data_IF_292705298936
#
_entry.id   IF_292705298936
#
_cell.length_a   1.000
_cell.length_b   1.000
_cell.length_c   1.000
_cell.angle_alpha   90.00
_cell.angle_beta   90.00
_cell.angle_gamma   90.00
#
_symmetry.space_group_name_H-M   'P 1'
#
loop_
_entity.id
_entity.type
_entity.pdbx_description
1 polymer ?
#
# COMPACT_ATOMS: atom_id res chain seq x y z
N UNK A 1 1.42 -16.97 -18.26
CA UNK A 1 1.74 -15.72 -18.86
C UNK A 1 2.94 -14.81 -17.70
N UNK A 2 3.98 -14.19 -18.05
CA UNK A 2 4.70 -13.36 -17.23
C UNK A 2 4.40 -12.04 -17.97
N UNK A 3 4.37 -11.06 -16.73
CA UNK A 3 4.10 -9.86 -17.31
C UNK A 3 5.51 -9.37 -17.08
N UNK A 4 6.22 -8.94 -18.39
CA UNK A 4 8.00 -7.99 -18.56
C UNK A 4 8.50 -8.89 -17.99
N UNK A 5 8.44 -10.65 -18.06
CA UNK A 5 9.34 -11.59 -17.32
C UNK A 5 9.41 -11.89 -16.21
N UNK A 6 8.55 -11.11 -15.31
CA UNK A 6 7.98 -11.26 -13.93
C UNK A 6 7.38 -12.56 -13.66
N UNK A 7 7.89 -13.54 -12.53
CA UNK A 7 7.14 -14.22 -11.86
C UNK A 7 6.95 -14.12 -10.73
N UNK A 8 5.59 -12.98 -10.30
CA UNK A 8 5.65 -12.75 -9.39
C UNK A 8 4.31 -13.36 -8.60
N UNK A 9 4.17 -13.41 -7.37
CA UNK A 9 3.44 -14.16 -6.48
C UNK A 9 2.54 -12.85 -6.09
N UNK A 10 1.15 -12.98 -5.68
CA UNK A 10 0.15 -11.90 -5.14
C UNK A 10 -0.69 -12.08 -4.18
N UNK A 11 -0.58 -11.82 -3.14
CA UNK A 11 -1.08 -12.20 -2.10
C UNK A 11 -1.97 -10.97 -1.62
N UNK A 12 -3.52 -10.90 -1.83
CA UNK A 12 -5.05 -10.20 -2.43
C UNK A 12 -5.33 -10.38 -1.00
N UNK A 13 -5.45 -9.42 -0.16
CA UNK A 13 -6.47 -9.00 1.01
C UNK A 13 -7.70 -8.56 0.91
N UNK A 14 -8.83 -9.09 1.28
CA UNK A 14 -10.17 -8.39 0.89
C UNK A 14 -11.21 -8.78 2.02
N UNK A 15 -12.21 -7.82 2.69
CA UNK A 15 -13.35 -8.36 3.26
C UNK A 15 -14.05 -9.15 2.42
N UNK A 16 -14.04 -9.37 1.33
CA UNK A 16 -15.28 -10.67 0.55
C UNK A 16 -14.18 -11.26 -0.60
N UNK A 17 -13.34 -11.71 -0.66
CA UNK A 17 -12.52 -12.41 -1.51
C UNK A 17 -13.23 -12.88 -2.71
N UNK A 18 -12.68 -13.14 -4.50
CA UNK A 18 -13.88 -13.61 -4.81
C UNK A 18 -13.75 -15.10 -4.93
N UNK A 19 -14.95 -15.57 -4.61
CA UNK A 19 -15.11 -17.21 -4.72
C UNK A 19 -14.85 -18.22 -6.00
N UNK A 20 -14.92 -17.44 -6.94
CA UNK A 20 -15.29 -18.15 -8.71
C UNK A 20 -13.75 -17.38 -9.10
N UNK A 21 -13.08 -16.76 -8.61
CA UNK A 21 -11.72 -16.70 -9.02
C UNK A 21 -10.47 -17.67 -8.53
N UNK A 22 -9.77 -18.28 -9.89
CA UNK A 22 -8.13 -19.27 -8.99
C UNK A 22 -7.55 -19.27 -10.01
N UNK A 23 -6.29 -18.32 -9.49
CA UNK A 23 -4.84 -18.54 -10.31
C UNK A 23 -3.83 -19.03 -9.28
N UNK A 24 -3.13 -19.96 -9.32
CA UNK A 24 -1.97 -20.22 -8.95
C UNK A 24 -1.00 -19.27 -8.18
N UNK A 25 -1.41 -18.52 -9.11
CA UNK A 25 0.06 -17.27 -8.41
C UNK A 25 -0.86 -15.87 -7.79
N UNK A 26 -1.90 -16.20 -7.64
CA UNK A 26 -2.71 -15.03 -6.71
C UNK A 26 -3.00 -15.73 -5.28
N UNK A 27 -3.13 -15.63 -4.06
CA UNK A 27 -3.61 -16.25 -2.76
C UNK A 27 -4.43 -15.05 -2.19
N UNK A 28 -5.72 -14.86 -2.60
CA UNK A 28 -6.67 -14.66 -1.63
C UNK A 28 -7.00 -14.83 -0.23
N UNK A 29 -6.92 -13.87 0.48
CA UNK A 29 -7.07 -13.90 2.03
C UNK A 29 -8.11 -13.09 2.50
N UNK A 30 -9.19 -13.63 2.96
CA UNK A 30 -10.03 -12.51 3.95
C UNK A 30 -9.44 -11.74 5.09
N UNK A 31 -9.46 -10.34 5.30
CA UNK A 31 -9.02 -9.66 6.04
C UNK A 31 -9.69 -7.91 5.56
N UNK A 32 -9.12 -7.25 6.75
CA UNK A 32 -9.37 -5.88 7.17
C UNK A 32 -8.25 -5.08 7.37
N UNK A 33 -8.10 -4.03 6.02
CA UNK A 33 -7.14 -3.20 6.01
C UNK A 33 -6.73 -2.93 7.88
N UNK A 34 -7.85 -2.43 8.61
CA UNK A 34 -7.65 -1.84 9.74
C UNK A 34 -6.94 -2.57 10.96
N UNK A 35 -6.80 -4.03 10.60
CA UNK A 35 -5.90 -5.13 11.14
C UNK A 35 -5.92 -6.71 10.26
N UNK A 36 -4.66 -6.20 9.66
CA UNK A 36 -4.33 -7.30 8.67
C UNK A 36 -3.46 -8.61 9.59
N UNK A 37 -3.31 -8.86 10.82
CA UNK A 37 -2.54 -9.24 11.76
C UNK A 37 -3.13 -10.94 11.40
N UNK A 38 -4.30 -10.42 11.34
CA UNK A 38 -5.41 -12.02 11.56
C UNK A 38 -5.45 -12.85 9.54
N UNK A 39 -4.89 -11.81 8.56
CA UNK A 39 -4.88 -12.33 6.90
C UNK A 39 -3.38 -12.39 7.21
N UNK A 40 -2.59 -11.64 7.38
CA UNK A 40 -1.25 -11.66 6.48
C UNK A 40 -0.60 -12.22 7.80
N UNK A 41 -0.58 -13.50 8.38
CA UNK A 41 0.17 -14.25 9.19
C UNK A 41 1.76 -13.75 9.29
N UNK A 42 2.39 -14.02 10.22
CA UNK A 42 4.01 -14.35 9.89
C UNK A 42 4.39 -15.59 9.57
N UNK A 43 3.81 -16.36 9.71
CA UNK A 43 4.39 -17.82 8.74
C UNK A 43 4.07 -17.43 7.73
N UNK A 44 2.96 -16.79 6.80
CA UNK A 44 2.62 -16.61 5.32
C UNK A 44 3.74 -15.29 5.16
N UNK A 45 3.75 -14.28 6.23
CA UNK A 45 4.69 -13.48 5.26
C UNK A 45 6.03 -13.49 5.53
N UNK A 46 6.74 -14.46 5.89
CA UNK A 46 7.90 -14.98 6.09
C UNK A 46 8.21 -16.25 5.03
N UNK A 47 7.17 -16.34 4.19
CA UNK A 47 6.99 -17.22 3.44
C UNK A 47 7.41 -16.72 1.92
N UNK A 48 7.24 -14.95 1.73
CA UNK A 48 7.08 -14.79 0.76
C UNK A 48 8.90 -13.86 0.33
N UNK A 49 9.13 -14.34 -0.71
CA UNK A 49 10.23 -13.62 -1.11
C UNK A 49 10.37 -12.06 -1.33
N UNK A 50 11.82 -11.43 -0.83
CA UNK A 50 11.60 -10.07 -1.34
C UNK A 50 12.20 -9.84 -2.79
N UNK A 51 12.39 -8.59 -3.04
CA UNK A 51 11.45 -7.41 -2.65
C UNK A 51 9.40 -7.54 -2.86
N UNK A 52 9.22 -6.80 -2.15
CA UNK A 52 7.79 -6.70 -1.93
C UNK A 52 6.81 -5.15 -2.47
N UNK A 53 6.04 -5.45 -3.36
CA UNK A 53 5.58 -4.28 -3.47
C UNK A 53 4.26 -4.12 -3.12
N UNK A 54 3.91 -3.43 -1.73
CA UNK A 54 2.40 -3.29 -1.54
C UNK A 54 1.73 -2.15 -1.73
N UNK A 55 0.41 -2.08 -2.59
CA UNK A 55 -0.69 -1.64 -2.53
C UNK A 55 -1.45 -1.92 -1.81
N UNK A 56 -1.69 -0.76 -0.70
CA UNK A 56 -2.77 0.12 -0.32
C UNK A 56 -3.91 0.41 -1.12
N UNK A 57 -4.69 0.11 -1.71
CA UNK A 57 -5.72 0.82 -1.86
C UNK A 57 -7.49 0.05 -1.70
N UNK A 58 -7.49 0.22 -0.42
CA UNK A 58 -8.90 -0.06 0.89
C UNK A 58 -10.14 0.88 1.34
N UNK A 59 -10.03 1.54 1.86
CA UNK A 59 -10.91 2.46 2.37
C UNK A 59 -10.20 3.98 2.59
N UNK A 60 -9.16 4.22 1.92
CA UNK A 60 -8.46 5.22 2.22
C UNK A 60 -8.74 6.43 3.30
N UNK A 61 -9.70 5.88 4.54
CA UNK A 61 -9.54 6.55 5.75
C UNK A 61 -8.40 6.71 6.02
N UNK A 62 -7.84 7.76 6.78
CA UNK A 62 -6.76 8.20 7.74
C UNK A 62 -6.02 6.69 8.83
N UNK A 63 -7.41 6.19 9.32
CA UNK A 63 -6.78 5.08 10.33
C UNK A 63 -7.06 3.82 9.57
N UNK A 64 -7.53 3.63 8.26
CA UNK A 64 -6.92 2.34 7.72
C UNK A 64 -5.14 2.68 7.38
N UNK A 65 -5.30 3.66 6.33
CA UNK A 65 -3.87 3.79 5.41
C UNK A 65 -3.03 3.80 6.71
N UNK A 66 -3.02 4.39 7.91
CA UNK A 66 -2.44 4.51 9.36
C UNK A 66 -1.74 3.28 9.96
N UNK A 67 -2.75 2.15 9.85
CA UNK A 67 -3.20 0.96 10.37
C UNK A 67 -2.24 -0.10 9.17
N UNK A 68 -2.26 0.02 8.29
CA UNK A 68 -1.53 -0.55 7.07
C UNK A 68 0.19 -0.48 6.93
N UNK A 69 0.41 1.25 6.89
CA UNK A 69 1.45 1.73 7.25
C UNK A 69 2.15 1.33 8.09
N UNK A 70 1.91 1.25 9.46
CA UNK A 70 1.99 0.67 10.72
C UNK A 70 2.45 -1.07 11.25
N UNK A 71 1.58 -1.71 10.08
CA UNK A 71 1.34 -3.21 9.98
C UNK A 71 2.58 -3.34 9.42
N UNK A 72 3.17 -2.66 8.27
CA UNK A 72 3.92 -3.40 7.36
C UNK A 72 5.75 -2.20 7.43
N UNK A 73 5.70 -1.41 8.02
CA UNK A 73 6.49 -1.08 8.65
C UNK A 73 7.58 -2.01 9.43
N UNK A 74 6.80 -3.04 10.25
CA UNK A 74 7.58 -4.03 10.98
C UNK A 74 8.16 -6.00 10.31
N UNK A 75 7.39 -5.13 8.88
CA UNK A 75 7.77 -6.39 8.01
C UNK A 75 8.29 -5.93 6.51
N UNK A 76 8.43 -5.11 6.40
CA UNK A 76 9.30 -4.54 4.92
C UNK A 76 10.60 -4.44 5.37
N UNK A 77 10.96 -4.49 4.13
CA UNK A 77 13.29 -4.70 4.41
C UNK A 77 13.68 -3.88 2.93
N UNK A 78 14.97 -3.21 3.16
CA UNK A 78 15.39 -2.76 2.45
C UNK A 78 15.22 -2.79 0.89
N UNK A 79 15.15 -1.80 0.03
CA UNK A 79 14.68 -2.16 -0.77
C UNK A 79 12.68 -2.82 -1.37
N UNK A 80 12.05 -2.91 -0.35
CA UNK A 80 10.86 -3.26 -0.51
C UNK A 80 10.19 -1.78 -0.71
N UNK A 81 9.06 -1.93 -1.45
CA UNK A 81 8.17 -0.58 -1.52
C UNK A 81 6.55 -0.57 -1.24
N UNK A 82 5.63 0.24 -0.44
CA UNK A 82 4.50 0.68 -0.13
C UNK A 82 4.25 1.82 -0.64
N UNK A 83 2.93 1.34 -1.78
CA UNK A 83 2.31 2.52 -2.40
C UNK A 83 0.63 2.37 -1.51
N UNK A 84 0.61 4.18 -1.26
CA UNK A 84 -1.39 4.71 -0.42
C UNK A 84 -1.46 5.35 -1.50
N UNK A 85 -2.37 4.62 -1.90
CA UNK A 85 -3.49 4.70 -3.34
C UNK A 85 -4.70 5.86 -2.85
N UNK A 86 -5.14 6.40 -3.85
CA UNK A 86 -5.87 7.64 -3.68
C UNK A 86 -5.28 8.90 -2.90
N UNK A 87 -4.27 9.77 -3.09
CA UNK A 87 -3.91 11.11 -2.32
C UNK A 87 -4.58 11.90 -2.63
N UNK A 88 -5.25 11.71 -4.39
CA UNK A 88 -5.54 12.89 -4.48
C UNK A 88 -7.19 13.16 -4.34
N UNK A 89 -7.76 12.19 -3.34
CA UNK A 89 -9.03 12.79 -2.78
C UNK A 89 -9.11 14.10 -2.70
N UNK A 90 -7.78 14.68 -1.85
CA UNK A 90 -8.09 15.84 -1.54
C UNK A 90 -8.34 17.18 -2.49
N UNK A 91 -7.76 17.02 -3.64
CA UNK A 91 -8.12 17.26 -4.76
C UNK A 91 -9.56 17.75 -5.48
N UNK A 92 -10.01 17.35 -4.95
CA UNK A 92 -11.75 16.48 -6.13
C UNK A 92 -12.50 17.39 -5.30
N UNK A 93 -13.28 18.02 -5.94
CA UNK A 93 -14.00 19.02 -5.72
C UNK A 93 -15.50 18.68 -5.45
N UNK A 94 -15.97 17.62 -4.79
CA UNK A 94 -17.05 17.13 -4.46
C UNK A 94 -17.04 16.72 -2.59
N UNK A 95 -17.99 17.11 -1.97
CA UNK A 95 -18.76 16.86 -0.53
C UNK A 95 -18.16 15.50 0.00
N UNK A 96 -18.06 14.49 -0.95
CA UNK A 96 -18.23 13.55 -0.47
C UNK A 96 -16.52 12.88 0.01
N UNK A 97 -15.20 13.76 -0.13
CA UNK A 97 -14.01 13.72 -0.15
C UNK A 97 -13.72 13.66 1.24
N UNK A 98 -14.74 15.27 1.89
CA UNK A 98 -14.52 15.66 3.00
C UNK A 98 -14.53 14.41 4.54
N UNK A 99 -15.16 13.30 3.99
CA UNK A 99 -15.21 11.95 4.94
C UNK A 99 -13.98 11.33 4.82
N UNK A 100 -13.34 11.50 4.43
CA UNK A 100 -12.14 10.51 4.39
C UNK A 100 -11.15 11.36 5.32
N UNK A 101 -10.99 13.03 5.13
CA UNK A 101 -10.15 13.54 6.10
C UNK A 101 -8.61 13.74 5.65
N UNK A 102 -8.57 13.58 3.95
CA UNK A 102 -7.36 13.63 3.47
C UNK A 102 -6.59 12.44 3.64
N UNK A 103 -7.14 11.33 4.39
CA UNK A 103 -6.43 10.24 4.88
C UNK A 103 -5.30 9.55 4.45
N UNK A 104 -5.17 9.45 3.16
CA UNK A 104 -3.98 8.45 2.44
C UNK A 104 -2.60 9.79 2.52
N UNK A 105 -2.61 10.65 2.35
CA UNK A 105 -2.07 12.07 2.45
C UNK A 105 -1.79 12.32 3.70
N UNK A 106 -2.39 12.20 5.07
CA UNK A 106 -2.34 12.45 6.01
C UNK A 106 -1.66 11.55 7.00
N UNK A 107 -1.78 10.41 6.16
CA UNK A 107 -1.21 9.47 7.15
C UNK A 107 0.29 8.78 6.73
N UNK A 108 0.70 9.46 5.48
CA UNK A 108 1.84 9.32 4.49
C UNK A 108 2.74 10.22 5.36
N UNK A 109 2.27 11.55 5.34
CA UNK A 109 3.07 12.90 5.84
C UNK A 109 3.45 12.42 7.48
N UNK A 110 2.36 11.91 8.25
CA UNK A 110 2.43 11.54 9.69
C UNK A 110 3.62 10.36 9.81
N UNK A 111 3.30 9.54 9.14
CA UNK A 111 4.53 8.18 8.90
C UNK A 111 5.70 9.11 8.71
N UNK A 112 5.63 9.29 7.65
CA UNK A 112 7.00 9.97 7.21
C UNK A 112 7.49 10.38 8.49
N UNK A 113 7.25 11.51 8.89
CA UNK A 113 7.84 12.24 10.10
C UNK A 113 8.37 11.58 11.23
N UNK A 114 8.01 10.55 11.69
CA UNK A 114 7.65 9.86 12.54
C UNK A 114 8.98 8.42 12.11
N UNK A 115 9.53 8.61 10.52
CA UNK A 115 10.56 7.34 10.08
C UNK A 115 11.26 8.38 9.29
N UNK A 116 11.87 9.53 9.43
CA UNK A 116 12.61 10.33 8.91
C UNK A 116 14.05 9.86 7.70
N UNK A 117 14.14 8.91 8.60
CA UNK A 117 15.43 7.99 8.04
C UNK A 117 14.96 6.80 7.38
N UNK A 118 13.96 6.17 7.48
CA UNK A 118 13.60 4.82 7.56
C UNK A 118 13.16 5.01 6.34
N UNK A 119 12.25 5.85 5.47
CA UNK A 119 11.84 5.85 4.33
C UNK A 119 11.72 6.62 3.42
N UNK A 120 12.03 6.26 1.59
CA UNK A 120 12.42 7.91 1.02
C UNK A 120 10.94 7.88 0.14
N UNK A 121 10.82 8.58 -0.43
CA UNK A 121 9.43 9.02 -1.56
C UNK A 121 10.18 8.77 -2.64
N UNK A 122 9.81 7.80 -3.55
CA UNK A 122 10.33 7.59 -4.94
C UNK A 122 9.85 8.59 -5.80
N UNK A 123 10.40 9.58 -6.05
CA UNK A 123 10.23 10.92 -6.55
C UNK A 123 9.62 10.48 -8.38
N UNK A 124 10.73 9.63 -8.64
CA UNK A 124 10.73 9.27 -10.42
C UNK A 124 9.77 8.60 -10.72
N UNK A 125 8.58 7.64 -9.44
CA UNK A 125 6.97 6.95 -9.73
C UNK A 125 6.19 8.34 -9.13
N UNK A 126 6.44 9.18 -8.43
CA UNK A 126 5.46 10.26 -8.26
C UNK A 126 5.23 10.97 -9.05
N UNK A 127 6.37 11.32 -9.86
CA UNK A 127 6.53 12.64 -11.03
C UNK A 127 6.40 11.69 -12.58
N UNK A 128 6.46 10.27 -12.65
CA UNK A 128 6.54 9.46 -14.12
C UNK A 128 5.63 10.91 -15.28
N UNK A 129 4.54 11.17 -15.34
CA UNK A 129 3.84 12.03 -15.66
C UNK A 129 3.97 12.90 -15.48
N UNK A 130 4.91 13.76 -15.02
CA UNK A 130 4.85 15.44 -14.61
C UNK A 130 4.90 15.43 -12.95
N UNK A 131 5.11 16.53 -12.48
CA UNK A 131 5.16 17.04 -11.07
C UNK A 131 3.94 16.52 -10.24
N UNK A 132 4.16 15.28 -9.24
CA UNK A 132 3.10 14.54 -8.77
C UNK A 132 1.61 14.26 -9.49
N UNK A 133 1.90 14.16 -10.90
CA UNK A 133 0.58 13.60 -11.58
C UNK A 133 0.89 12.30 -11.86
N UNK A 134 0.00 11.96 -10.55
CA UNK A 134 -0.29 10.38 -10.25
C UNK A 134 -1.93 10.45 -9.18
N UNK A 135 -2.47 9.01 -9.27
CA UNK A 135 -3.59 8.88 -8.20
C UNK A 135 -2.65 9.18 -6.56
N UNK A 136 -1.44 8.74 -6.48
CA UNK A 136 -0.42 8.68 -5.14
C UNK A 136 0.58 9.61 -4.85
N UNK A 137 -0.18 10.73 -4.85
CA UNK A 137 0.72 11.91 -4.78
C UNK A 137 1.85 11.59 -3.36
N UNK A 138 3.30 11.80 -3.71
CA UNK A 138 4.49 11.60 -2.45
C UNK A 138 3.96 10.43 -1.66
N UNK A 139 3.13 9.61 -2.21
CA UNK A 139 2.94 8.18 -1.67
C UNK A 139 3.97 7.03 -2.11
N UNK A 140 4.51 7.17 -2.84
CA UNK A 140 5.32 5.42 -3.68
C UNK A 140 6.62 5.65 -2.35
N UNK A 141 6.47 4.84 -1.33
CA UNK A 141 7.41 5.25 0.09
C UNK A 141 8.19 3.84 -0.44
N UNK A 142 9.58 3.83 -0.59
CA UNK A 142 10.97 3.31 -0.24
C UNK A 142 10.98 2.65 0.97
N UNK A 143 11.58 1.54 1.56
CA UNK A 143 12.18 1.11 2.63
C UNK A 143 13.46 1.54 2.15
N UNK A 144 13.90 1.84 3.12
CA UNK A 144 15.98 2.57 2.14
C UNK A 144 16.37 2.32 3.68
N UNK A 145 16.33 1.95 4.21
CA UNK A 145 17.19 1.78 6.18
C UNK A 145 16.33 0.56 6.64
#
# INVERSE_FOLDING_TARGET
MTAHGLRARVVSVDLSPPADLSDARIQFVAGDAHDLSAALTHDLLASLPHPWLVSEDSAHTFEACTAVLRFFDNHLVVGDYIVIEDGVLSDMAERHYETYEHGPNRAVERFLSEHVDTYEIDGALCDFFGQNVTWNPNAWLRRAR
#
